data_IF_660859740652
#
_entry.id   IF_660859740652
#
_cell.length_a   1.000
_cell.length_b   1.000
_cell.length_c   1.000
_cell.angle_alpha   90.00
_cell.angle_beta   90.00
_cell.angle_gamma   90.00
#
_symmetry.space_group_name_H-M   'P 1'
#
loop_
_entity.id
_entity.type
_entity.pdbx_description
1 polymer ?
#
# COMPACT_ATOMS: atom_id res chain seq x y z
N UNK A 1 26.57 -0.81 -16.85
CA UNK A 1 25.98 -1.68 -15.75
C UNK A 1 24.98 -2.06 -15.91
N UNK A 2 24.64 -3.60 -15.90
CA UNK A 2 23.31 -4.38 -16.13
C UNK A 2 22.75 -4.26 -15.11
N UNK A 3 21.26 -3.78 -15.44
CA UNK A 3 20.46 -3.52 -14.08
C UNK A 3 20.07 -4.94 -13.93
N UNK A 4 20.11 -4.87 -12.14
CA UNK A 4 19.72 -6.55 -11.88
C UNK A 4 18.41 -6.52 -12.14
N UNK A 5 18.19 -7.87 -12.67
CA UNK A 5 16.58 -8.30 -13.17
C UNK A 5 15.61 -8.20 -12.01
N UNK A 6 14.48 -7.21 -12.74
CA UNK A 6 13.62 -7.02 -11.31
C UNK A 6 12.35 -8.27 -11.56
N UNK A 7 12.96 -9.12 -10.19
CA UNK A 7 12.48 -9.97 -9.45
C UNK A 7 11.30 -9.72 -8.77
N UNK A 8 10.26 -9.44 -8.81
CA UNK A 8 9.09 -9.47 -8.12
C UNK A 8 8.52 -10.29 -8.36
N UNK A 9 8.14 -11.28 -6.97
CA UNK A 9 7.11 -12.26 -6.91
C UNK A 9 5.76 -11.08 -6.36
N UNK A 10 4.72 -11.37 -7.33
CA UNK A 10 3.35 -11.10 -6.72
C UNK A 10 2.99 -11.92 -5.56
N UNK A 11 2.38 -10.50 -4.92
CA UNK A 11 1.49 -11.27 -3.38
C UNK A 11 0.09 -11.57 -3.77
N UNK A 12 -0.16 -13.18 -3.31
CA UNK A 12 -1.76 -12.93 -2.98
C UNK A 12 -2.22 -12.86 -4.71
N UNK A 13 -0.91 -13.44 -6.14
CA UNK A 13 -1.25 -12.94 -7.00
C UNK A 13 -2.53 -13.87 -7.84
N UNK A 14 -3.07 -15.20 -7.76
CA UNK A 14 -3.63 -16.16 -8.31
C UNK A 14 -5.40 -15.13 -7.56
N UNK A 15 -5.47 -15.22 -6.36
CA UNK A 15 -6.37 -14.88 -5.59
C UNK A 15 -7.01 -13.75 -5.61
N UNK A 16 -5.93 -12.86 -6.14
CA UNK A 16 -6.33 -11.45 -5.85
C UNK A 16 -7.06 -11.32 -7.89
N UNK A 17 -6.52 -11.73 -8.51
CA UNK A 17 -6.77 -11.50 -9.97
C UNK A 17 -8.07 -12.19 -9.88
N UNK A 18 -8.30 -13.52 -9.59
CA UNK A 18 -9.58 -14.42 -9.64
C UNK A 18 -10.56 -14.11 -9.19
N UNK A 19 -10.24 -13.17 -7.87
CA UNK A 19 -11.32 -12.28 -7.26
C UNK A 19 -11.96 -11.49 -7.90
N UNK A 20 -11.36 -10.67 -8.70
CA UNK A 20 -11.73 -9.83 -10.00
C UNK A 20 -12.60 -10.54 -11.21
N UNK A 21 -12.70 -11.42 -11.37
CA UNK A 21 -13.17 -12.06 -11.97
C UNK A 21 -12.92 -11.67 -13.70
N UNK A 22 -11.33 -11.47 -14.07
CA UNK A 22 -11.11 -10.70 -15.08
C UNK A 22 -11.36 -11.65 -16.34
N UNK A 23 -11.92 -11.11 -17.62
CA UNK A 23 -12.93 -11.51 -18.74
C UNK A 23 -12.33 -10.84 -19.83
N UNK A 24 -12.30 -11.04 -21.17
CA UNK A 24 -12.82 -10.60 -22.00
C UNK A 24 -13.96 -9.20 -22.27
N UNK A 25 -13.19 -8.27 -23.01
CA UNK A 25 -14.29 -6.79 -22.93
C UNK A 25 -14.69 -6.76 -21.21
N UNK A 26 -14.24 -6.53 -20.17
CA UNK A 26 -13.97 -6.13 -18.95
C UNK A 26 -13.10 -5.13 -19.26
N UNK A 27 -13.16 -4.23 -17.98
CA UNK A 27 -11.83 -3.27 -17.52
C UNK A 27 -12.21 -2.68 -16.39
N UNK A 28 -10.77 -3.21 -15.73
CA UNK A 28 -10.13 -3.26 -14.86
C UNK A 28 -9.37 -2.40 -14.22
N UNK A 29 -9.07 -1.81 -12.96
CA UNK A 29 -7.85 -1.07 -12.45
C UNK A 29 -6.93 -1.57 -11.62
N UNK A 30 -5.34 -1.60 -12.01
CA UNK A 30 -4.62 -1.99 -10.92
C UNK A 30 -4.17 -0.21 -10.32
N UNK A 31 -4.59 -0.16 -9.24
CA UNK A 31 -4.06 1.48 -8.54
C UNK A 31 -2.86 1.17 -8.03
N UNK A 32 -2.04 0.51 -8.06
CA UNK A 32 -0.72 0.00 -7.44
C UNK A 32 0.22 -1.06 -8.62
N UNK A 33 0.07 -0.71 -9.81
CA UNK A 33 0.38 -1.25 -10.96
C UNK A 33 2.36 -1.83 -10.79
N UNK A 34 3.17 -1.41 -10.22
CA UNK A 34 4.43 -1.61 -9.68
C UNK A 34 4.84 -2.27 -10.95
N UNK A 35 5.60 -3.70 -10.55
CA UNK A 35 6.23 -4.36 -11.93
C UNK A 35 4.91 -4.89 -12.63
N UNK A 36 3.77 -5.18 -12.72
CA UNK A 36 2.96 -5.33 -13.77
C UNK A 36 2.43 -7.00 -13.21
N UNK A 37 2.67 -7.61 -11.73
CA UNK A 37 2.37 -8.94 -12.02
C UNK A 37 1.11 -9.06 -11.88
N UNK A 38 -0.13 -8.54 -11.07
CA UNK A 38 -1.76 -8.76 -11.21
C UNK A 38 -1.57 -8.26 -12.50
N UNK A 39 -1.42 -6.92 -13.03
CA UNK A 39 -2.02 -6.78 -14.25
C UNK A 39 -1.67 -7.62 -15.64
N UNK A 40 -0.82 -8.11 -15.28
CA UNK A 40 -0.11 -9.59 -16.64
C UNK A 40 -1.37 -10.14 -16.22
N UNK A 41 -1.62 -10.91 -15.08
CA UNK A 41 -2.43 -11.92 -14.79
C UNK A 41 -3.85 -11.19 -15.51
N UNK A 42 -4.22 -10.08 -15.37
CA UNK A 42 -5.56 -9.94 -15.86
C UNK A 42 -5.60 -9.37 -17.49
N UNK A 43 -4.60 -9.25 -17.97
CA UNK A 43 -4.49 -9.32 -19.81
C UNK A 43 -4.34 -10.39 -19.93
N UNK A 44 -3.74 -11.24 -19.28
CA UNK A 44 -3.48 -12.92 -19.40
C UNK A 44 -4.97 -13.38 -19.61
N UNK A 45 -5.92 -12.95 -19.45
CA UNK A 45 -7.40 -13.59 -19.19
C UNK A 45 -8.32 -12.79 -19.80
N UNK A 46 -7.48 -11.76 -21.08
CA UNK A 46 -8.26 -10.82 -21.65
C UNK A 46 -8.75 -9.28 -21.31
N UNK A 47 -8.78 -9.31 -20.29
CA UNK A 47 -9.06 -8.26 -20.22
C UNK A 47 -8.82 -6.72 -20.23
N UNK A 48 -8.78 -5.71 -20.19
CA UNK A 48 -8.70 -4.28 -20.58
C UNK A 48 -8.04 -3.64 -19.02
N UNK A 49 -6.81 -3.48 -18.92
CA UNK A 49 -6.21 -3.30 -17.47
C UNK A 49 -5.79 -1.64 -17.90
N UNK A 50 -5.91 -1.05 -16.81
CA UNK A 50 -5.61 0.55 -16.44
C UNK A 50 -4.54 0.73 -14.88
N UNK A 51 -3.41 0.37 -15.56
CA UNK A 51 -2.26 0.68 -14.17
C UNK A 51 -1.92 2.15 -13.71
N UNK A 52 -2.23 2.41 -12.66
CA UNK A 52 -1.37 3.17 -12.02
C UNK A 52 -0.65 3.67 -11.08
N UNK A 53 0.85 4.23 -11.32
CA UNK A 53 1.25 3.77 -10.17
C UNK A 53 2.35 5.58 -10.24
N UNK A 54 2.66 5.64 -8.77
CA UNK A 54 3.46 7.42 -8.65
C UNK A 54 5.02 7.08 -8.46
N UNK A 55 5.20 5.85 -8.67
CA UNK A 55 7.03 5.58 -9.33
C UNK A 55 7.15 5.61 -10.86
N UNK A 56 8.25 6.40 -11.16
CA UNK A 56 8.83 6.39 -12.23
C UNK A 56 9.09 5.34 -12.82
N UNK A 57 10.10 4.40 -11.97
CA UNK A 57 10.88 3.31 -12.61
C UNK A 57 9.87 1.82 -12.22
N UNK A 58 8.88 1.82 -11.31
CA UNK A 58 7.71 0.85 -11.33
C UNK A 58 7.04 1.02 -12.87
N UNK A 59 6.47 1.91 -13.00
CA UNK A 59 5.82 2.32 -14.72
C UNK A 59 6.62 2.37 -15.57
N UNK A 60 7.58 1.93 -15.54
CA UNK A 60 9.11 1.92 -16.90
C UNK A 60 8.71 0.39 -17.16
N UNK A 61 8.84 -0.78 -15.93
CA UNK A 61 9.23 -1.69 -15.53
C UNK A 61 8.32 -2.65 -16.34
N UNK A 62 7.12 -2.05 -15.51
CA UNK A 62 5.55 -2.68 -15.96
C UNK A 62 5.12 -2.12 -17.83
N UNK A 63 5.51 -1.29 -18.38
CA UNK A 63 5.68 -0.86 -19.43
C UNK A 63 6.59 -1.92 -20.44
N UNK A 64 7.47 -2.47 -20.02
CA UNK A 64 8.62 -3.01 -20.79
C UNK A 64 8.01 -4.69 -20.42
N UNK A 65 7.46 -4.76 -19.25
CA UNK A 65 7.39 -6.55 -18.94
C UNK A 65 5.98 -6.64 -19.69
N UNK A 66 5.18 -5.79 -19.69
CA UNK A 66 3.91 -5.73 -20.36
C UNK A 66 3.59 -5.34 -21.59
N UNK A 67 4.67 -5.08 -22.75
CA UNK A 67 4.40 -4.87 -23.87
C UNK A 67 3.76 -5.21 -25.01
N UNK A 68 3.84 -6.80 -25.15
CA UNK A 68 3.07 -7.71 -25.92
C UNK A 68 1.58 -7.37 -25.54
N UNK A 69 1.13 -6.79 -24.92
CA UNK A 69 -0.54 -6.80 -24.89
C UNK A 69 -1.26 -5.15 -24.93
N UNK A 70 -0.41 -4.29 -25.66
CA UNK A 70 -0.38 -3.31 -26.69
C UNK A 70 -1.66 -2.48 -26.33
N UNK A 71 -2.27 -2.40 -26.98
CA UNK A 71 -3.30 -1.03 -26.69
C UNK A 71 -4.28 -1.97 -25.38
N UNK A 72 -3.93 -2.97 -25.05
CA UNK A 72 -5.29 -3.40 -23.97
C UNK A 72 -4.56 -3.13 -22.64
N UNK A 73 -3.04 -2.15 -22.27
CA UNK A 73 -2.81 -2.40 -21.31
C UNK A 73 -2.37 -0.15 -21.16
N UNK A 74 -2.88 0.54 -20.08
CA UNK A 74 -2.63 1.93 -19.97
C UNK A 74 -1.94 2.08 -18.91
N UNK A 75 -1.04 2.70 -18.88
CA UNK A 75 -0.14 2.79 -17.96
C UNK A 75 -0.25 4.41 -17.61
N UNK A 76 -0.58 4.99 -15.76
CA UNK A 76 -0.95 6.10 -15.89
C UNK A 76 -0.13 6.62 -14.93
N UNK A 77 0.46 7.65 -14.69
CA UNK A 77 1.69 8.45 -13.72
C UNK A 77 0.41 9.04 -12.56
N UNK A 78 0.32 8.72 -11.38
CA UNK A 78 -0.32 9.47 -10.69
C UNK A 78 -0.34 8.42 -9.25
N UNK A 79 -1.14 8.69 -7.96
CA UNK A 79 -1.18 8.27 -6.57
C UNK A 79 -2.41 7.61 -6.91
N UNK A 80 -2.56 6.49 -6.53
CA UNK A 80 -3.98 6.10 -6.33
C UNK A 80 -4.97 6.63 -5.60
N UNK A 81 -4.67 7.69 -5.01
CA UNK A 81 -5.69 8.36 -3.97
C UNK A 81 -6.27 9.15 -5.04
N UNK A 82 -6.08 9.58 -6.15
CA UNK A 82 -6.37 10.23 -7.29
C UNK A 82 -6.83 9.18 -8.40
N UNK A 83 -7.27 7.86 -8.00
CA UNK A 83 -7.29 6.65 -8.96
C UNK A 83 -8.39 7.38 -10.03
N UNK A 84 -9.73 7.57 -9.49
CA UNK A 84 -11.19 8.22 -10.21
C UNK A 84 -11.12 9.47 -10.88
N UNK A 85 -10.11 10.84 -10.55
CA UNK A 85 -10.09 11.47 -11.72
C UNK A 85 -9.15 11.18 -12.32
N UNK A 86 -8.30 10.73 -12.01
CA UNK A 86 -7.13 10.41 -13.08
C UNK A 86 -7.77 9.43 -13.67
N UNK A 87 -8.46 8.51 -13.87
CA UNK A 87 -9.43 7.91 -15.04
C UNK A 87 -10.08 8.62 -15.83
N UNK A 88 -11.29 9.29 -15.38
CA UNK A 88 -12.68 10.35 -15.44
C UNK A 88 -11.85 11.09 -16.76
N UNK A 89 -10.75 11.93 -16.50
CA UNK A 89 -9.88 12.52 -17.04
C UNK A 89 -9.17 11.68 -18.67
N UNK A 90 -8.90 10.60 -18.70
CA UNK A 90 -9.08 10.00 -19.48
C UNK A 90 -10.36 9.22 -20.24
N UNK A 91 -11.36 9.54 -20.17
CA UNK A 91 -12.74 9.13 -20.25
C UNK A 91 -13.33 7.71 -19.96
N UNK A 92 -12.48 6.84 -18.55
CA UNK A 92 -13.18 5.70 -18.23
C UNK A 92 -13.64 6.29 -16.87
N UNK A 93 -15.23 6.06 -17.52
CA UNK A 93 -16.62 6.70 -16.17
C UNK A 93 -16.84 5.50 -15.18
N UNK A 94 -16.47 4.08 -15.52
CA UNK A 94 -16.78 3.07 -14.74
C UNK A 94 -15.93 1.92 -15.32
N UNK A 95 -15.38 0.99 -14.19
CA UNK A 95 -14.82 -0.06 -14.20
C UNK A 95 -15.10 -1.30 -14.06
N UNK A 96 -15.00 -2.68 -14.05
CA UNK A 96 -15.67 -4.02 -13.79
C UNK A 96 -14.83 -3.93 -12.41
N UNK A 97 -13.69 -3.82 -11.85
CA UNK A 97 -12.97 -4.04 -11.17
C UNK A 97 -11.99 -3.10 -10.99
N UNK A 98 -11.69 -3.05 -9.21
CA UNK A 98 -10.37 -2.32 -8.97
C UNK A 98 -9.58 -3.00 -8.17
N UNK A 99 -8.28 -3.13 -8.17
CA UNK A 99 -7.29 -3.60 -7.25
C UNK A 99 -6.68 -2.37 -6.93
N UNK A 100 -6.62 -3.21 -5.68
CA UNK A 100 -5.22 -1.82 -4.26
C UNK A 100 -4.13 -3.02 -3.71
N UNK A 101 -2.62 -3.21 -4.14
CA UNK A 101 -1.66 -4.15 -3.83
C UNK A 101 -1.38 -3.01 -2.60
N UNK A 102 -2.02 -2.46 -1.53
CA UNK A 102 -0.97 -1.58 -0.42
C UNK A 102 0.33 -1.92 0.33
N UNK A 103 0.85 -1.08 -0.33
CA UNK A 103 2.40 -1.22 0.56
C UNK A 103 3.85 -0.83 -0.79
N UNK A 104 4.86 -1.47 -0.32
CA UNK A 104 6.23 -0.98 -0.90
C UNK A 104 6.27 -2.20 -2.04
N UNK A 105 7.03 -2.18 -3.19
CA UNK A 105 7.15 -2.30 -3.99
C UNK A 105 8.67 -3.62 -3.68
N UNK A 106 9.22 -4.44 -3.92
CA UNK A 106 10.35 -5.56 -3.82
C UNK A 106 11.37 -4.76 -3.89
N UNK A 107 11.27 -3.86 -5.41
CA UNK A 107 12.42 -3.15 -5.92
C UNK A 107 13.08 -2.16 -4.71
N UNK A 108 12.11 -1.20 -4.47
CA UNK A 108 11.93 -0.42 -3.38
C UNK A 108 13.05 -0.79 -2.05
N UNK A 109 12.39 -1.80 -1.61
CA UNK A 109 12.73 -2.26 -0.69
C UNK A 109 14.39 -2.76 -0.72
N UNK A 110 15.03 -3.63 -2.07
CA UNK A 110 15.93 -3.95 -2.34
C UNK A 110 17.26 -3.27 -2.70
N UNK A 111 16.57 -1.73 -3.47
CA UNK A 111 17.32 -0.69 -3.89
C UNK A 111 17.75 -0.01 -2.52
N UNK A 112 18.86 -0.27 -2.18
CA UNK A 112 19.43 0.62 -0.80
C UNK A 112 19.28 2.41 -1.13
N UNK A 113 19.37 2.70 -2.34
CA UNK A 113 19.23 4.44 -2.55
C UNK A 113 17.88 4.41 -2.39
N UNK A 114 17.04 4.23 -2.25
CA UNK A 114 15.70 4.38 -2.07
C UNK A 114 15.60 4.71 -0.67
N UNK A 115 16.42 4.07 0.46
CA UNK A 115 16.02 4.18 1.68
C UNK A 115 14.93 3.59 2.61
N UNK A 116 14.09 2.68 2.39
CA UNK A 116 13.20 1.95 2.51
C UNK A 116 13.86 0.72 3.06
N UNK A 117 14.91 0.21 3.14
CA UNK A 117 15.76 -0.74 3.93
C UNK A 117 16.64 -0.30 4.88
N UNK A 118 17.26 -0.30 6.35
CA UNK A 118 18.19 -0.61 7.04
C UNK A 118 19.24 -1.36 7.03
N UNK A 119 18.99 -2.55 6.26
CA UNK A 119 20.03 -3.93 5.88
C UNK A 119 20.88 -3.53 4.84
N UNK A 120 21.06 -2.52 4.21
CA UNK A 120 22.26 -2.19 3.44
C UNK A 120 22.20 -0.27 3.66
N UNK A 121 23.39 0.16 3.96
CA UNK A 121 23.35 1.65 3.97
C UNK A 121 22.77 2.31 2.68
N UNK A 122 21.84 3.28 3.02
CA UNK A 122 21.40 4.22 1.84
C UNK A 122 21.10 5.57 2.39
N UNK A 123 20.58 6.43 1.36
CA UNK A 123 20.14 7.58 2.14
C UNK A 123 18.80 7.11 3.27
N UNK A 124 18.68 8.37 3.50
CA UNK A 124 17.40 8.43 4.33
C UNK A 124 15.67 9.06 3.79
N UNK A 125 15.88 8.38 2.58
CA UNK A 125 14.95 8.73 1.50
C UNK A 125 13.25 8.44 1.46
N UNK A 126 13.21 7.07 1.53
CA UNK A 126 11.91 6.35 1.73
C UNK A 126 10.53 7.23 0.97
N UNK A 127 10.85 8.30 -0.15
CA UNK A 127 9.59 8.59 -0.93
C UNK A 127 9.48 7.71 -2.07
N UNK A 128 8.21 7.06 -2.28
CA UNK A 128 7.77 6.35 -3.70
C UNK A 128 7.93 7.44 -4.71
N UNK A 129 7.53 8.70 -4.53
CA UNK A 129 7.67 9.75 -5.53
C UNK A 129 8.93 10.28 -5.26
N UNK A 130 9.97 10.13 -6.02
CA UNK A 130 11.17 10.79 -5.77
C UNK A 130 11.05 12.04 -5.96
N UNK A 131 9.95 12.89 -6.64
CA UNK A 131 10.07 14.33 -6.83
C UNK A 131 8.67 14.60 -5.46
N UNK A 132 8.49 14.04 -4.52
CA UNK A 132 7.69 13.99 -3.65
C UNK A 132 8.82 15.17 -2.48
N UNK A 133 8.04 16.39 -1.83
CA UNK A 133 8.89 17.41 -1.14
C UNK A 133 9.37 16.96 0.33
N UNK A 134 8.98 16.36 0.50
CA UNK A 134 9.55 15.66 2.58
C UNK A 134 10.15 14.10 1.80
N UNK A 135 11.40 13.86 2.32
CA UNK A 135 11.81 12.82 2.57
C UNK A 135 11.93 12.30 3.86
N UNK A 136 12.71 11.19 4.29
CA UNK A 136 12.35 10.99 5.93
C UNK A 136 13.66 11.37 6.56
N UNK A 137 14.63 11.65 5.92
CA UNK A 137 15.58 12.41 6.56
C UNK A 137 14.94 14.23 6.95
N UNK A 138 14.02 14.42 6.10
CA UNK A 138 13.81 15.85 6.39
C UNK A 138 12.99 15.62 7.76
N UNK A 139 11.95 14.72 7.63
CA UNK A 139 10.71 14.64 8.76
C UNK A 139 12.03 14.31 10.13
N UNK A 140 13.13 13.40 10.10
CA UNK A 140 13.89 12.91 11.04
C UNK A 140 14.44 14.05 11.48
N UNK A 141 15.45 15.09 10.82
CA UNK A 141 16.05 16.20 11.15
C UNK A 141 15.50 17.48 11.51
N UNK A 142 14.13 17.88 10.95
CA UNK A 142 13.61 19.16 10.96
C UNK A 142 12.02 18.95 11.75
N UNK A 143 11.30 17.70 11.85
CA UNK A 143 10.22 17.92 12.72
C UNK A 143 9.89 17.84 14.22
N UNK A 144 9.39 18.59 15.22
CA UNK A 144 9.60 18.95 16.40
C UNK A 144 9.39 16.97 17.31
N UNK A 145 10.11 17.47 18.39
CA UNK A 145 10.31 15.54 19.24
C UNK A 145 8.55 15.46 19.25
N UNK A 146 7.41 16.54 19.48
CA UNK A 146 6.26 15.50 19.60
C UNK A 146 5.57 15.12 18.71
N UNK A 147 5.98 15.44 17.31
CA UNK A 147 5.95 15.37 16.09
C UNK A 147 6.52 13.95 15.39
N UNK A 148 7.65 13.77 16.00
CA UNK A 148 8.29 12.60 15.99
C UNK A 148 7.64 11.32 16.70
N UNK A 149 7.54 11.51 18.01
CA UNK A 149 6.94 10.77 18.88
C UNK A 149 5.15 10.49 18.31
N UNK A 150 4.99 11.30 17.93
CA UNK A 150 3.11 10.76 17.23
C UNK A 150 3.18 10.22 16.00
N UNK A 151 4.34 10.22 15.63
CA UNK A 151 4.52 9.50 14.03
C UNK A 151 4.36 8.25 14.04
N UNK A 152 5.91 8.01 14.99
CA UNK A 152 6.13 6.01 15.43
C UNK A 152 5.14 5.62 16.61
N UNK A 153 4.76 6.43 17.17
CA UNK A 153 2.93 6.02 17.80
C UNK A 153 2.05 5.78 16.86
N UNK A 154 1.51 6.60 16.54
CA UNK A 154 0.38 6.81 15.52
C UNK A 154 0.56 5.22 14.33
N UNK A 155 1.49 5.32 13.58
CA UNK A 155 2.30 5.14 12.60
C UNK A 155 3.01 3.44 12.74
N UNK A 156 3.64 3.60 13.56
CA UNK A 156 4.69 2.15 14.16
C UNK A 156 3.61 1.22 15.54
N UNK A 157 2.87 2.42 15.70
CA UNK A 157 2.69 1.68 17.35
C UNK A 157 3.65 1.21 18.04
N UNK A 158 4.47 1.92 17.72
CA UNK A 158 5.70 1.79 18.95
C UNK A 158 5.76 2.35 20.17
N UNK A 159 5.43 1.72 21.01
CA UNK A 159 5.35 1.78 22.79
C UNK A 159 6.14 2.98 23.19
N UNK A 160 7.92 2.79 22.58
CA UNK A 160 9.02 3.79 23.17
C UNK A 160 8.91 4.59 22.64
N UNK A 161 7.80 5.29 21.58
CA UNK A 161 7.96 6.39 20.75
C UNK A 161 8.62 7.84 20.84
N UNK A 162 8.23 8.02 22.27
CA UNK A 162 8.68 9.37 22.90
C UNK A 162 10.00 9.01 23.12
N UNK A 163 10.64 8.11 23.98
CA UNK A 163 11.99 7.37 24.34
C UNK A 163 12.67 7.70 22.66
N UNK A 164 12.14 6.93 21.93
CA UNK A 164 13.24 7.06 20.43
C UNK A 164 12.65 8.43 19.60
N UNK A 165 12.31 9.87 19.91
CA UNK A 165 12.03 10.82 19.52
C UNK A 165 13.12 11.73 19.78
N UNK A 166 13.01 11.65 20.94
CA UNK A 166 14.00 12.49 22.10
C UNK A 166 15.27 12.15 21.75
N UNK A 167 15.94 10.88 21.72
CA UNK A 167 17.03 10.75 21.40
C UNK A 167 17.35 10.78 19.68
N UNK A 168 16.69 10.53 18.93
CA UNK A 168 17.04 11.44 17.24
C UNK A 168 17.25 12.88 17.60
N UNK A 169 16.62 13.61 18.40
CA UNK A 169 16.41 14.84 18.74
C UNK A 169 17.68 15.34 19.28
N UNK A 170 18.49 14.65 19.87
CA UNK A 170 19.36 14.55 20.69
C UNK A 170 20.47 14.18 19.93
N UNK A 171 20.26 13.07 18.78
CA UNK A 171 21.37 12.51 17.99
C UNK A 171 21.58 13.75 16.65
N UNK A 172 20.44 14.69 16.07
CA UNK A 172 20.96 15.37 15.30
C UNK A 172 21.45 16.77 15.65
N UNK A 173 21.23 16.75 16.71
CA UNK A 173 21.43 17.92 17.18
C UNK A 173 23.10 18.28 17.33
N UNK A 174 23.78 17.21 17.13
CA UNK A 174 25.46 16.52 16.98
C UNK A 174 25.63 16.64 15.42
N UNK A 175 25.21 16.29 14.73
CA UNK A 175 24.89 16.13 13.07
C UNK A 175 23.72 15.91 12.67
N UNK A 176 23.79 15.88 11.33
CA UNK A 176 22.44 15.67 10.78
C UNK A 176 22.07 13.79 10.72
N UNK A 177 21.27 13.40 10.93
CA UNK A 177 21.21 11.94 10.56
C UNK A 177 20.86 11.85 8.76
N UNK A 178 21.88 11.31 8.19
CA UNK A 178 21.46 11.03 6.79
C UNK A 178 21.26 9.80 6.05
N UNK A 179 21.78 8.55 6.73
CA UNK A 179 21.83 7.85 6.06
C UNK A 179 20.34 6.59 7.30
N UNK A 180 19.95 5.47 6.33
CA UNK A 180 19.20 4.52 7.17
C UNK A 180 20.08 3.61 8.15
N UNK A 181 21.51 2.94 8.00
CA UNK A 181 21.64 2.45 8.96
C UNK A 181 22.03 3.70 10.10
N UNK A 182 22.40 4.43 10.18
CA UNK A 182 22.72 5.69 11.60
C UNK A 182 21.11 5.70 11.87
N UNK A 183 20.35 5.87 11.35
CA UNK A 183 18.67 5.99 12.01
C UNK A 183 18.51 4.52 12.97
N UNK A 184 18.78 3.46 12.31
CA UNK A 184 18.27 2.43 13.28
C UNK A 184 19.20 1.80 13.96
N UNK A 185 20.40 2.62 14.21
CA UNK A 185 21.53 2.11 15.28
C UNK A 185 20.85 3.05 16.39
N UNK A 186 20.47 4.07 15.95
CA UNK A 186 20.14 5.43 16.89
C UNK A 186 18.99 4.80 17.81
N UNK A 187 18.33 3.87 17.22
CA UNK A 187 16.80 3.28 17.64
C UNK A 187 17.02 2.15 18.08
N UNK A 188 18.13 1.56 17.89
CA UNK A 188 18.29 0.16 18.40
C UNK A 188 19.12 0.07 19.97
N UNK A 189 20.08 1.93 19.78
CA UNK A 189 20.14 2.24 21.22
C UNK A 189 19.24 2.62 21.99
N UNK A 190 17.76 2.79 21.76
CA UNK A 190 16.81 2.87 22.65
C UNK A 190 16.25 1.98 23.43
N UNK A 191 16.22 0.30 22.53
CA UNK A 191 15.28 -0.25 22.11
C UNK A 191 16.22 -1.64 23.08
N UNK A 192 15.55 -2.06 23.67
CA UNK A 192 16.82 -3.45 23.77
C UNK A 192 16.14 -4.44 22.56
N UNK A 193 17.30 -5.82 22.30
CA UNK A 193 16.44 -6.47 21.19
C UNK A 193 16.05 -7.38 21.43
N UNK A 194 14.43 -7.68 21.25
CA UNK A 194 13.23 -8.88 21.97
C UNK A 194 13.06 -9.44 20.65
N UNK A 195 13.33 -10.56 20.47
CA UNK A 195 12.70 -11.52 19.39
C UNK A 195 13.44 -11.34 18.13
N UNK A 196 13.17 -12.40 16.61
CA UNK A 196 13.94 -12.21 15.79
C UNK A 196 13.77 -10.70 14.72
N UNK A 197 12.67 -9.99 14.83
CA UNK A 197 12.51 -8.54 14.51
C UNK A 197 13.91 -7.70 14.98
N UNK A 198 14.30 -6.80 13.78
CA UNK A 198 14.69 -5.75 14.04
C UNK A 198 14.06 -4.66 15.12
N UNK A 199 14.80 -3.58 16.41
CA UNK A 199 14.04 -3.15 16.85
C UNK A 199 13.75 -1.69 15.89
N UNK A 200 14.29 -1.06 15.26
CA UNK A 200 13.75 0.06 14.03
C UNK A 200 12.78 -0.21 13.11
N UNK A 201 12.40 -1.31 12.83
CA UNK A 201 11.20 -2.37 11.93
C UNK A 201 9.98 -1.36 11.86
N UNK A 202 9.85 -1.11 13.10
CA UNK A 202 8.39 -0.51 13.48
C UNK A 202 8.55 1.22 13.48
N UNK A 203 9.59 1.84 13.50
CA UNK A 203 9.98 3.14 13.31
C UNK A 203 9.85 3.39 11.96
N UNK A 204 10.46 2.07 11.16
CA UNK A 204 11.28 2.65 9.26
C UNK A 204 9.59 2.68 8.77
N UNK A 205 8.78 1.75 9.28
CA UNK A 205 7.45 1.98 8.84
C UNK A 205 6.25 2.98 9.00
N UNK A 206 7.04 3.46 10.55
CA UNK A 206 6.36 4.90 10.44
C UNK A 206 6.37 5.87 9.75
N UNK A 207 7.99 6.27 9.83
CA UNK A 207 8.20 6.79 9.21
C UNK A 207 8.29 6.70 7.58
N UNK A 208 8.11 5.30 6.62
CA UNK A 208 7.84 5.65 5.15
C UNK A 208 5.87 5.55 4.95
N UNK A 209 5.43 5.71 6.15
CA UNK A 209 3.58 5.58 6.41
C UNK A 209 3.49 7.43 6.38
N UNK A 210 4.33 8.33 7.09
CA UNK A 210 4.40 9.58 7.00
C UNK A 210 4.64 10.40 6.25
N UNK A 211 6.05 9.72 5.35
CA UNK A 211 6.34 10.54 4.07
C UNK A 211 5.57 10.47 2.66
N UNK A 212 4.85 9.24 2.68
CA UNK A 212 3.97 9.21 1.22
C UNK A 212 2.34 9.04 1.94
N UNK A 213 2.22 9.52 3.07
CA UNK A 213 1.01 9.63 3.60
C UNK A 213 -0.18 8.59 2.72
N UNK A 214 0.71 7.21 3.37
CA UNK A 214 0.24 6.02 2.81
C UNK A 214 -1.25 5.77 3.40
N UNK A 215 -1.79 6.10 4.41
CA UNK A 215 -2.86 5.52 5.00
C UNK A 215 -4.00 6.92 4.74
N UNK A 216 -3.68 7.98 4.86
CA UNK A 216 -4.60 8.96 3.93
C UNK A 216 -4.86 8.45 2.29
N UNK A 217 -4.06 8.01 1.72
CA UNK A 217 -4.05 7.85 0.50
C UNK A 217 -4.84 6.86 0.13
N UNK A 218 -4.75 6.02 0.94
CA UNK A 218 -5.71 4.31 1.17
C UNK A 218 -6.92 5.01 1.58
N UNK A 219 -7.50 5.80 2.65
CA UNK A 219 -8.59 6.41 2.75
C UNK A 219 -9.46 6.87 1.61
N UNK A 220 -8.50 7.67 0.73
CA UNK A 220 -9.38 8.88 -0.26
C UNK A 220 -9.71 7.50 -1.67
N UNK A 221 -9.18 6.42 -1.32
CA UNK A 221 -9.41 5.10 -2.71
C UNK A 221 -10.33 4.78 -2.05
N UNK A 222 -10.99 4.42 -0.85
CA UNK A 222 -11.57 3.44 0.07
C UNK A 222 -13.34 4.25 -0.33
N UNK A 223 -13.11 5.63 0.02
CA UNK A 223 -14.21 6.54 -0.58
C UNK A 223 -14.75 6.84 -2.06
N UNK A 224 -13.96 6.56 -2.64
CA UNK A 224 -13.79 7.61 -4.11
C UNK A 224 -13.99 5.96 -4.96
N UNK A 225 -13.02 4.60 -4.77
CA UNK A 225 -13.12 3.77 -5.59
C UNK A 225 -14.47 3.23 -5.88
N UNK A 226 -15.23 2.83 -4.72
CA UNK A 226 -16.52 2.10 -4.59
C UNK A 226 -17.24 2.98 -6.12
N UNK A 227 -16.75 4.42 -6.16
CA UNK A 227 -17.90 5.31 -7.13
C UNK A 227 -17.80 4.80 -8.16
N UNK A 228 -16.30 4.00 -8.67
CA UNK A 228 -16.29 3.87 -10.02
C UNK A 228 -16.56 2.53 -10.60
N UNK A 229 -16.62 1.89 -9.81
CA UNK A 229 -17.25 0.18 -10.14
C UNK A 229 -18.55 0.96 -11.00
N UNK A 230 -19.02 -0.37 -11.25
CA UNK A 230 -20.60 -0.76 -12.49
C UNK A 230 -20.71 -1.52 -11.32
N UNK A 231 -22.42 -1.64 -11.28
CA UNK A 231 -23.23 -3.00 -10.25
C UNK A 231 -22.21 -4.46 -10.68
N UNK A 232 -22.24 -4.85 -9.79
CA UNK A 232 -21.51 -6.19 -9.66
C UNK A 232 -20.25 -6.33 -9.95
N UNK A 233 -19.38 -5.01 -10.13
CA UNK A 233 -18.07 -4.67 -10.01
C UNK A 233 -17.19 -4.63 -8.90
N UNK A 234 -15.99 -5.56 -8.66
CA UNK A 234 -15.14 -5.87 -7.44
C UNK A 234 -14.06 -4.78 -6.78
N UNK A 235 -14.50 -4.70 -6.30
CA UNK A 235 -12.85 -3.99 -5.12
C UNK A 235 -12.30 -5.01 -4.37
N UNK A 236 -11.00 -5.05 -4.38
CA UNK A 236 -9.80 -5.78 -4.11
C UNK A 236 -9.15 -4.85 -3.39
N UNK A 237 -8.37 -5.15 -2.06
CA UNK A 237 -8.10 -5.01 -1.40
C UNK A 237 -6.96 -5.58 -0.74
N UNK A 238 -5.30 -5.63 -0.84
CA UNK A 238 -4.05 -6.49 -0.20
C UNK A 238 -3.75 -5.69 0.64
N UNK A 239 -3.27 -5.78 1.81
CA UNK A 239 -2.66 -4.96 2.84
C UNK A 239 -1.72 -6.07 3.57
N UNK A 240 -0.71 -5.24 4.01
CA UNK A 240 0.57 -5.90 4.86
C UNK A 240 0.70 -5.96 6.36
N UNK A 241 -0.12 -4.64 6.86
CA UNK A 241 0.40 -4.14 8.27
C UNK A 241 -1.32 -3.99 9.07
N UNK A 242 -1.19 -3.76 10.33
CA UNK A 242 -2.83 -3.92 10.79
C UNK A 242 -3.71 -2.77 10.77
N UNK A 243 -2.56 -1.18 10.42
CA UNK A 243 -3.33 -0.06 10.30
C UNK A 243 -3.90 -0.37 9.16
N UNK A 244 -3.46 -0.70 8.38
CA UNK A 244 -4.21 -0.92 6.57
C UNK A 244 -5.34 -1.76 6.91
N UNK A 245 -5.05 -3.08 7.28
CA UNK A 245 -6.16 -3.93 7.68
C UNK A 245 -7.31 -3.47 8.30
N UNK A 246 -6.81 -2.82 9.48
CA UNK A 246 -8.26 -1.84 9.80
C UNK A 246 -8.97 -0.78 9.35
N UNK A 247 -8.30 -0.17 8.80
CA UNK A 247 -8.78 0.66 7.51
C UNK A 247 -9.98 0.19 6.38
N UNK A 248 -9.30 -0.49 5.73
CA UNK A 248 -10.44 -1.68 4.51
C UNK A 248 -11.52 -2.25 5.27
N UNK A 249 -11.13 -2.55 6.85
CA UNK A 249 -11.61 -3.88 7.21
C UNK A 249 -13.03 -3.04 7.62
N UNK A 250 -12.92 -1.91 8.04
CA UNK A 250 -14.07 -0.73 8.62
C UNK A 250 -14.80 -0.15 8.00
N UNK A 251 -14.07 0.00 6.70
CA UNK A 251 -14.85 1.15 5.47
C UNK A 251 -15.57 -0.26 4.69
N UNK A 252 -15.23 -1.46 4.90
CA UNK A 252 -15.78 -2.50 4.03
C UNK A 252 -16.89 -2.99 4.81
N UNK A 253 -16.71 -3.08 6.29
CA UNK A 253 -18.06 -3.44 7.20
C UNK A 253 -19.01 -2.36 7.42
N UNK A 254 -18.62 -0.77 6.80
CA UNK A 254 -19.92 0.53 6.77
C UNK A 254 -20.30 0.23 5.66
N UNK A 255 -19.74 0.13 4.37
CA UNK A 255 -20.67 -0.39 2.82
C UNK A 255 -21.42 -1.72 2.92
N UNK A 256 -21.41 -2.44 3.90
CA UNK A 256 -21.80 -3.90 3.27
C UNK A 256 -22.89 -4.43 4.33
N UNK A 257 -22.61 -3.67 5.29
CA UNK A 257 -23.94 -3.95 6.43
C UNK A 257 -25.13 -3.00 6.08
N UNK A 258 -26.62 -3.96 5.74
CA UNK A 258 -27.59 -3.12 5.27
C UNK A 258 -28.41 -2.14 6.43
N UNK A 259 -28.05 -2.40 7.64
CA UNK A 259 -28.16 -2.20 8.70
C UNK A 259 -27.12 -1.42 9.74
N UNK A 260 -27.80 -0.63 10.54
CA UNK A 260 -26.76 -0.29 11.66
C UNK A 260 -27.50 -0.25 12.91
N UNK A 261 -27.30 -0.99 13.67
CA UNK A 261 -28.02 -1.11 15.40
C UNK A 261 -27.07 0.00 16.56
N UNK A 262 -27.49 0.51 16.61
CA UNK A 262 -27.08 1.38 18.37
C UNK A 262 -27.69 0.76 19.43
N UNK A 263 -27.07 1.10 20.34
CA UNK A 263 -27.78 0.39 21.99
C UNK A 263 -28.91 1.59 22.18
N UNK A 264 -28.93 3.13 21.59
CA UNK A 264 -29.97 3.85 22.37
C UNK A 264 -30.66 3.83 21.54
N UNK A 265 -30.88 2.77 20.24
CA UNK A 265 -31.89 2.76 19.21
C UNK A 265 -32.87 1.72 19.61
N UNK A 266 -34.40 2.38 19.67
CA UNK A 266 -35.46 0.71 19.76
C UNK A 266 -35.29 -0.26 18.76
N UNK A 267 -34.32 -0.41 17.40
CA UNK A 267 -34.56 -1.42 16.65
C UNK A 267 -33.51 -0.54 15.71
N UNK A 268 -33.02 -1.28 15.21
CA UNK A 268 -31.81 -1.52 13.66
C UNK A 268 -32.39 -0.09 12.77
N UNK A 269 -31.38 0.52 12.12
CA UNK A 269 -31.73 1.28 10.99
C UNK A 269 -31.44 0.76 9.46
N UNK A 270 -31.77 1.03 8.45
CA UNK A 270 -31.56 1.05 7.31
C UNK A 270 -30.00 1.71 7.22
N UNK A 271 -28.57 1.48 6.86
CA UNK A 271 -27.67 1.98 6.68
C UNK A 271 -27.79 2.72 5.44
N UNK A 272 -27.43 3.77 5.35
CA UNK A 272 -27.49 5.19 3.88
C UNK A 272 -26.46 4.76 3.19
N UNK A 273 -24.79 4.15 4.31
CA UNK A 273 -23.95 4.05 3.32
C UNK A 273 -24.31 2.35 2.48
N UNK A 274 -24.95 1.44 2.52
CA UNK A 274 -25.34 0.26 2.47
C UNK A 274 -25.03 0.44 0.63
N UNK A 275 -24.04 -0.44 -0.11
CA UNK A 275 -23.74 0.07 -1.32
C UNK A 275 -22.60 -1.10 -1.77
N UNK A 276 -22.16 -2.48 -0.46
CA UNK A 276 -22.12 -3.32 -1.35
C UNK A 276 -21.73 -4.78 -0.92
N UNK A 277 -21.51 -6.02 -1.18
CA UNK A 277 -22.08 -7.03 -0.37
C UNK A 277 -20.30 -7.47 -0.34
N UNK A 278 -19.98 -8.72 0.85
CA UNK A 278 -18.59 -9.32 1.15
C UNK A 278 -18.71 -10.07 -0.02
N UNK A 279 -17.67 -10.59 -0.78
CA UNK A 279 -16.99 -11.79 -0.96
C UNK A 279 -16.59 -12.35 -0.62
N UNK A 280 -15.98 -12.39 0.31
CA UNK A 280 -15.08 -13.13 1.54
C UNK A 280 -15.32 -12.87 2.61
N UNK A 281 -15.95 -13.20 3.84
CA UNK A 281 -16.48 -13.12 5.40
C UNK A 281 -15.08 -12.69 6.02
N UNK A 282 -14.28 -13.98 5.48
CA UNK A 282 -12.66 -13.40 6.33
C UNK A 282 -11.77 -13.19 5.20
N UNK A 283 -10.29 -12.53 5.38
CA UNK A 283 -9.72 -12.19 4.39
C UNK A 283 -9.04 -13.27 4.18
N UNK A 284 -8.46 -13.69 2.84
CA UNK A 284 -7.66 -14.80 2.05
C UNK A 284 -6.27 -14.26 2.67
N UNK A 285 -5.60 -15.06 2.86
CA UNK A 285 -4.07 -15.31 3.32
C UNK A 285 -3.47 -16.02 2.28
N UNK A 286 -1.85 -15.66 2.27
CA UNK A 286 -0.55 -16.46 1.71
C UNK A 286 -1.01 -17.97 2.20
N UNK A 287 -1.00 -19.17 1.07
CA UNK A 287 -1.14 -20.74 1.34
C UNK A 287 0.31 -20.84 2.25
N UNK A 288 0.26 -21.79 2.50
CA UNK A 288 2.22 -22.30 3.10
C UNK A 288 3.30 -22.35 1.85
N UNK A 289 2.62 -22.74 0.82
CA UNK A 289 3.47 -22.66 -0.33
C UNK A 289 4.01 -21.67 -0.97
N UNK A 290 3.01 -20.48 -1.15
CA UNK A 290 3.27 -19.06 -1.22
C UNK A 290 4.27 -18.52 -0.12
N UNK A 291 4.05 -18.69 1.18
CA UNK A 291 4.97 -18.12 2.58
C UNK A 291 6.48 -18.80 1.91
N UNK A 292 6.09 -20.26 1.24
CA UNK A 292 7.42 -20.98 1.36
C UNK A 292 8.60 -19.69 0.59
N UNK A 293 7.78 -19.88 -0.95
CA UNK A 293 8.71 -19.36 -2.00
C UNK A 293 8.75 -17.37 -2.10
N UNK A 294 7.68 -16.68 -1.18
CA UNK A 294 7.48 -15.25 -1.13
C UNK A 294 7.35 -14.96 0.67
N UNK A 295 8.75 -15.09 1.41
CA UNK A 295 8.33 -14.74 2.79
C UNK A 295 7.81 -13.65 3.22
N UNK A 296 7.55 -12.37 2.11
CA UNK A 296 7.14 -10.93 2.12
C UNK A 296 4.98 -11.33 1.97
N UNK A 297 4.88 -12.26 1.59
CA UNK A 297 3.46 -12.81 1.93
C UNK A 297 3.01 -13.21 3.50
N UNK A 298 4.41 -13.35 3.66
CA UNK A 298 3.27 -13.26 5.56
C UNK A 298 2.38 -12.41 6.18
N UNK A 299 2.04 -10.99 5.73
CA UNK A 299 1.28 -10.59 7.07
C UNK A 299 0.11 -9.92 5.63
N UNK A 300 -0.06 -10.16 4.38
CA UNK A 300 -0.49 -10.13 3.49
C UNK A 300 -2.37 -10.56 4.12
N UNK A 301 -3.14 -9.71 3.34
CA UNK A 301 -4.69 -9.56 3.68
C UNK A 301 -5.23 -9.91 2.78
N UNK A 302 -6.05 -10.30 1.65
CA UNK A 302 -6.56 -9.85 0.69
C UNK A 302 -8.40 -9.73 1.09
N UNK A 303 -9.29 -8.87 0.79
CA UNK A 303 -10.50 -8.14 1.79
C UNK A 303 -11.03 -7.93 0.41
N UNK A 304 -12.33 -8.28 -0.26
CA UNK A 304 -12.85 -7.97 -1.38
C UNK A 304 -14.66 -7.82 -1.32
N UNK A 305 -15.25 -6.78 -1.82
CA UNK A 305 -16.43 -6.59 -1.99
C UNK A 305 -16.62 -6.46 -3.35
N UNK A 306 -18.36 -6.68 -3.35
CA UNK A 306 -18.86 -6.66 -4.71
C UNK A 306 -19.85 -5.37 -4.68
N UNK A 307 -19.89 -4.18 -5.44
CA UNK A 307 -20.97 -3.24 -5.66
C UNK A 307 -22.53 -4.20 -6.21
N UNK A 308 -23.10 -3.18 -5.17
CA UNK A 308 -24.82 -3.31 -5.46
C UNK A 308 -25.21 -3.23 -6.39
#
# INVERSE_FOLDING_TARGET
MEATPFHHVTVLAHEAVESLQPAEGRVLVDATLGGGGHSELMLQAGAEVWGIDQDPIARAAAKRRLAAYGDKLHVVAGNFRNAVSLLQERGVQAVDGLLADIGISSPQVDCAERGFSFLNEGPLDMRMNPAAERSAADIVNTAAESELADILWQYGEERASRAIARRIVQERSKAPITTTTQLADIIAGVLPRKGKQHPATRSFQALRIAVNDELGALEDLLHTGLSLLRSGGRFAVITFHSLEDRAVKRFFEQVTRPEIDRPEWPAPRPNPDYAARLVYRKPITASEAELSANPRSRSAKLRVIEKL
#
